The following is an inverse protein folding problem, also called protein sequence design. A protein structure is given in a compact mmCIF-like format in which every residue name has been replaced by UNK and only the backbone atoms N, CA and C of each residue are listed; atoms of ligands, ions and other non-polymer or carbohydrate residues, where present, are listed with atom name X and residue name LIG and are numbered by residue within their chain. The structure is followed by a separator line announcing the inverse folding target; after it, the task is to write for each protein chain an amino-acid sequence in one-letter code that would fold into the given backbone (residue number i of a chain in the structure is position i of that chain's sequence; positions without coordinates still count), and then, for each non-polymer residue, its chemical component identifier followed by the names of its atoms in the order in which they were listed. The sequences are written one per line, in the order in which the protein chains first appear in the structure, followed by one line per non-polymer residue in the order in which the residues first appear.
data_IF_918049498967
#
_entry.id   IF_918049498967
#
_cell.length_a   1.000
_cell.length_b   1.000
_cell.length_c   1.000
_cell.angle_alpha   90.00
_cell.angle_beta   90.00
_cell.angle_gamma   90.00
#
_symmetry.space_group_name_H-M   'P 1'
#
loop_
_entity.id
_entity.type
_entity.pdbx_description
1 polymer ?
#
# COMPACT_ATOMS: atom_id res chain seq x y z
N UNK A 1 1.97 6.77 7.49
CA UNK A 1 0.84 5.24 6.83
C UNK A 1 -0.47 5.37 6.90
N UNK A 2 -1.07 5.30 5.36
CA UNK A 2 -2.27 5.34 5.37
C UNK A 2 -2.90 3.87 5.88
N UNK A 3 -4.32 3.85 5.77
CA UNK A 3 -4.55 3.25 6.73
C UNK A 3 -6.26 2.74 6.32
N UNK A 4 -6.60 3.77 5.03
CA UNK A 4 -7.88 3.62 4.46
C UNK A 4 -7.45 4.86 2.87
N UNK A 5 -8.07 3.62 2.16
CA UNK A 5 -8.48 4.46 0.71
C UNK A 5 -9.62 4.23 -0.01
N UNK A 6 -9.97 4.92 -0.74
CA UNK A 6 -11.48 4.78 -1.81
C UNK A 6 -10.66 3.80 -2.81
N UNK A 7 -11.54 3.28 -3.35
CA UNK A 7 -11.00 2.18 -4.87
C UNK A 7 -12.25 2.53 -5.47
N UNK A 8 -11.62 3.16 -6.73
CA UNK A 8 -12.71 3.18 -7.80
C UNK A 8 -13.13 1.51 -8.40
N UNK A 9 -14.35 1.79 -8.90
CA UNK A 9 -15.18 -0.19 -9.22
C UNK A 9 -14.39 -0.30 -10.16
N UNK A 10 -14.64 -1.39 -10.55
CA UNK A 10 -14.15 -2.48 -11.63
C UNK A 10 -14.39 -1.98 -12.80
N UNK A 11 -15.51 -1.46 -13.38
CA UNK A 11 -15.75 -0.73 -14.45
C UNK A 11 -14.64 0.71 -14.02
N UNK A 12 -14.86 1.22 -13.57
CA UNK A 12 -13.64 2.42 -13.45
C UNK A 12 -12.24 1.93 -13.97
N UNK A 13 -11.99 1.30 -13.28
CA UNK A 13 -10.63 0.71 -13.59
C UNK A 13 -10.34 0.11 -14.90
N UNK A 14 -10.96 -1.26 -15.25
CA UNK A 14 -10.92 -1.36 -16.49
C UNK A 14 -10.58 0.07 -17.33
N UNK A 15 -11.85 0.56 -17.88
CA UNK A 15 -11.66 2.12 -18.58
C UNK A 15 -10.53 2.69 -18.56
N UNK A 16 -10.02 3.09 -17.28
CA UNK A 16 -8.99 3.89 -16.59
C UNK A 16 -7.40 3.39 -17.26
N UNK A 17 -7.31 1.92 -17.32
CA UNK A 17 -6.05 0.99 -17.37
C UNK A 17 -6.07 0.18 -18.28
N UNK A 18 -7.14 0.52 -19.47
CA UNK A 18 -7.73 -0.64 -20.38
C UNK A 18 -7.18 -1.83 -20.09
N UNK A 19 -7.67 -2.20 -19.05
CA UNK A 19 -7.84 -3.96 -18.61
C UNK A 19 -9.31 -3.74 -19.15
N UNK A 20 -8.89 -5.29 -20.00
CA UNK A 20 -10.07 -5.82 -21.15
C UNK A 20 -11.10 -6.18 -19.67
N UNK A 21 -12.39 -6.30 -19.93
CA UNK A 21 -13.69 -7.11 -19.52
C UNK A 21 -13.04 -8.68 -19.16
N UNK A 22 -13.26 -8.36 -17.76
CA UNK A 22 -12.74 -9.93 -17.36
C UNK A 22 -14.10 -10.21 -16.64
N UNK A 23 -14.26 -11.40 -17.03
CA UNK A 23 -15.98 -12.42 -16.28
C UNK A 23 -14.92 -12.63 -14.94
N UNK A 24 -15.02 -12.16 -14.08
CA UNK A 24 -14.82 -12.22 -12.67
C UNK A 24 -16.01 -13.21 -11.82
N UNK A 25 -15.94 -13.90 -10.87
CA UNK A 25 -17.02 -14.15 -10.44
C UNK A 25 -17.71 -13.21 -9.69
N UNK A 26 -17.22 -12.66 -9.17
CA UNK A 26 -17.42 -10.76 -8.22
C UNK A 26 -17.06 -10.13 -8.70
N UNK A 27 -17.78 -8.75 -9.29
CA UNK A 27 -17.51 -7.65 -9.75
C UNK A 27 -16.80 -6.88 -8.36
N UNK A 28 -16.07 -5.50 -8.54
CA UNK A 28 -15.71 -4.95 -7.63
C UNK A 28 -16.49 -3.94 -7.54
N UNK A 29 -17.12 -3.64 -6.95
CA UNK A 29 -18.31 -2.75 -6.41
C UNK A 29 -17.44 -1.23 -5.89
N UNK A 30 -16.17 -1.08 -5.81
CA UNK A 30 -15.57 -0.07 -5.33
C UNK A 30 -16.08 0.27 -4.09
N UNK A 31 -15.25 1.54 -3.37
CA UNK A 31 -15.45 2.09 -1.78
C UNK A 31 -14.23 2.05 -1.03
N UNK A 32 -14.54 2.07 0.41
CA UNK A 32 -13.58 1.99 1.29
C UNK A 32 -12.78 1.09 1.71
N UNK A 33 -11.32 0.88 1.50
CA UNK A 33 -10.59 -0.41 1.55
C UNK A 33 -10.20 -0.19 2.99
N UNK A 34 -9.61 -0.84 3.80
CA UNK A 34 -8.36 -0.87 5.06
C UNK A 34 -7.94 -2.11 5.01
N UNK A 35 -7.01 -1.93 6.41
CA UNK A 35 -5.86 -3.40 6.57
C UNK A 35 -6.72 -4.50 6.56
N UNK A 36 -6.59 -5.61 6.02
CA UNK A 36 -6.84 -6.76 5.91
C UNK A 36 -8.20 -7.23 5.49
N UNK A 37 -9.02 -6.34 5.07
CA UNK A 37 -9.81 -6.31 3.60
C UNK A 37 -9.55 -6.63 2.22
N UNK A 38 -10.62 -6.96 1.51
CA UNK A 38 -10.51 -7.59 0.24
C UNK A 38 -10.06 -6.15 -0.29
N UNK A 39 -9.22 -5.60 -1.86
CA UNK A 39 -9.03 -4.78 -2.58
C UNK A 39 -8.62 -5.44 -3.68
N UNK A 40 -8.89 -4.00 -5.02
CA UNK A 40 -8.43 -4.00 -6.03
C UNK A 40 -6.71 -4.01 -6.20
N UNK A 41 -5.97 -5.09 -6.98
CA UNK A 41 -4.77 -4.19 -7.45
C UNK A 41 -4.35 -4.67 -8.37
N UNK A 42 -3.25 -4.14 -9.65
CA UNK A 42 -3.38 -4.37 -10.65
C UNK A 42 -1.75 -4.98 -10.84
N UNK A 43 -1.81 -6.26 -11.48
CA UNK A 43 -0.33 -6.64 -11.62
C UNK A 43 0.10 -7.20 -12.94
N UNK A 44 0.73 -7.48 -14.15
CA UNK A 44 1.60 -8.33 -15.01
C UNK A 44 0.75 -9.63 -14.23
N UNK A 45 -0.02 -10.46 -15.43
CA UNK A 45 0.28 -11.89 -16.02
C UNK A 45 1.11 -12.77 -15.83
N UNK A 46 1.10 -14.15 -16.38
CA UNK A 46 1.80 -14.86 -16.76
C UNK A 46 2.66 -14.32 -18.45
N UNK A 47 1.93 -13.68 -19.04
CA UNK A 47 1.68 -13.21 -20.53
C UNK A 47 2.60 -11.96 -20.64
N UNK A 48 2.26 -11.39 -19.41
CA UNK A 48 2.87 -9.98 -19.48
C UNK A 48 1.72 -9.03 -19.15
N UNK A 49 0.38 -9.24 -19.49
CA UNK A 49 -0.85 -8.57 -19.48
C UNK A 49 -1.35 -7.99 -18.89
N UNK A 50 -1.60 -6.67 -18.46
CA UNK A 50 -2.50 -6.30 -16.95
C UNK A 50 -3.64 -6.78 -16.66
N UNK A 51 -3.52 -7.30 -15.15
CA UNK A 51 -4.86 -7.72 -14.75
C UNK A 51 -5.38 -7.48 -13.47
N UNK A 52 -6.25 -7.44 -13.22
CA UNK A 52 -7.02 -6.94 -12.09
C UNK A 52 -7.28 -7.99 -11.13
N UNK A 53 -6.93 -8.09 -9.63
CA UNK A 53 -7.05 -9.17 -8.64
C UNK A 53 -7.21 -8.55 -7.28
N UNK A 54 -8.55 -9.35 -6.98
CA UNK A 54 -8.82 -9.06 -5.77
C UNK A 54 -8.11 -9.82 -4.65
N UNK A 55 -7.87 -8.85 -3.74
CA UNK A 55 -6.41 -9.63 -2.33
C UNK A 55 -6.81 -8.83 -1.23
N UNK A 56 -6.28 -9.45 -0.24
CA UNK A 56 -5.90 -9.05 1.05
C UNK A 56 -4.82 -7.68 1.27
N UNK A 57 -5.63 -6.38 1.47
CA UNK A 57 -4.66 -5.22 1.84
C UNK A 57 -4.06 -5.32 3.38
N UNK A 58 -2.46 -6.10 3.26
CA UNK A 58 -1.64 -7.12 4.18
C UNK A 58 -0.87 -8.12 3.41
N UNK A 59 -0.04 -7.96 2.79
CA UNK A 59 0.76 -8.72 2.38
C UNK A 59 1.00 -9.77 3.41
N UNK A 60 0.37 -11.03 3.09
CA UNK A 60 0.88 -12.73 3.64
C UNK A 60 2.50 -13.10 3.05
N UNK A 61 3.37 -12.98 4.03
CA UNK A 61 4.74 -13.94 3.78
C UNK A 61 4.43 -15.36 3.65
N UNK A 62 5.60 -15.89 2.62
CA UNK A 62 5.87 -16.70 2.04
C UNK A 62 6.05 -17.58 3.45
N UNK A 63 6.31 -17.60 4.74
CA UNK A 63 6.27 -18.15 5.94
C UNK A 63 5.38 -17.98 6.87
N UNK A 64 4.43 -17.52 6.53
CA UNK A 64 3.66 -17.33 7.14
C UNK A 64 2.93 -18.45 7.37
N UNK A 65 1.99 -18.86 8.96
CA UNK A 65 1.55 -20.39 9.43
C UNK A 65 0.08 -19.44 9.16
N UNK A 66 -0.67 -18.52 9.01
CA UNK A 66 -1.95 -18.11 8.80
C UNK A 66 -2.19 -16.40 8.07
N UNK A 67 -3.41 -16.22 7.18
CA UNK A 67 -3.47 -15.29 6.56
C UNK A 67 -3.62 -14.06 7.29
N UNK A 68 -4.05 -14.37 8.60
CA UNK A 68 -3.68 -13.44 9.79
C UNK A 68 -2.57 -12.96 10.64
N UNK A 69 -1.84 -11.55 10.08
CA UNK A 69 -0.53 -11.49 11.00
C UNK A 69 -0.70 -10.72 11.97
N UNK A 70 -0.33 -11.06 13.18
CA UNK A 70 0.23 -10.43 14.43
C UNK A 70 0.33 -9.15 14.27
N UNK A 71 0.84 -8.46 12.72
CA UNK A 71 1.76 -7.30 12.84
C UNK A 71 1.32 -7.05 11.54
N UNK A 72 0.88 -5.74 11.61
CA UNK A 72 0.35 -4.60 9.92
C UNK A 72 1.84 -4.97 8.68
N UNK A 73 1.10 -5.39 7.95
CA UNK A 73 1.77 -5.45 6.54
C UNK A 73 1.02 -5.01 5.09
N UNK A 74 0.12 -3.84 5.59
CA UNK A 74 -1.19 -2.98 4.84
C UNK A 74 0.49 -2.14 4.07
N UNK A 75 1.26 -1.46 4.97
CA UNK A 75 2.22 -0.61 4.26
C UNK A 75 3.70 -1.11 4.40
N UNK A 76 5.01 -1.27 3.35
CA UNK A 76 5.93 -1.66 3.49
C UNK A 76 6.49 0.00 3.02
N UNK A 77 8.07 0.33 3.83
CA UNK A 77 9.07 1.20 3.37
C UNK A 77 10.14 0.58 1.98
N UNK A 78 10.11 1.27 1.35
CA UNK A 78 10.68 1.42 0.24
C UNK A 78 11.89 1.00 0.42
N UNK A 79 12.48 1.77 1.16
CA UNK A 79 14.11 1.72 1.83
C UNK A 79 14.24 0.25 2.47
N UNK A 80 13.43 -0.07 2.60
CA UNK A 80 13.68 -1.72 3.78
C UNK A 80 13.04 -3.43 3.09
N UNK A 81 12.45 -3.01 1.75
CA UNK A 81 11.70 -3.90 1.04
C UNK A 81 12.98 -5.23 0.78
N UNK A 82 14.66 -4.89 0.40
CA UNK A 82 15.64 -5.96 0.10
C UNK A 82 15.31 -6.69 1.46
N UNK A 83 15.67 -5.87 2.47
CA UNK A 83 15.81 -6.55 3.91
C UNK A 83 14.89 -7.39 4.54
N UNK A 84 13.92 -6.73 4.52
CA UNK A 84 12.67 -7.27 5.15
C UNK A 84 12.09 -8.66 5.04
N UNK A 85 12.50 -9.55 5.75
CA UNK A 85 11.37 -10.99 5.38
C UNK A 85 10.26 -11.14 4.82
N UNK A 86 9.33 -10.14 4.88
CA UNK A 86 8.31 -10.10 4.55
C UNK A 86 7.62 -9.82 3.34
N UNK A 87 8.86 -8.71 3.00
CA UNK A 87 8.88 -7.95 1.23
C UNK A 87 10.08 -8.59 0.39
N UNK A 88 11.12 -9.24 0.72
CA UNK A 88 12.15 -9.31 -0.01
C UNK A 88 11.92 -10.51 -1.00
N UNK A 89 11.12 -11.05 -1.00
CA UNK A 89 10.86 -12.61 -1.90
C UNK A 89 9.83 -11.58 -2.97
N UNK A 90 9.19 -11.17 -2.59
CA UNK A 90 8.14 -10.24 -3.94
C UNK A 90 8.97 -9.15 -4.21
N UNK A 91 9.41 -8.63 -3.99
CA UNK A 91 10.66 -7.47 -4.14
C UNK A 91 11.52 -7.97 -5.49
N UNK A 92 12.44 -9.31 -5.01
CA UNK A 92 13.05 -9.70 -5.68
C UNK A 92 12.86 -10.37 -6.55
N UNK A 93 11.54 -11.12 -6.64
CA UNK A 93 11.04 -11.56 -7.85
C UNK A 93 10.32 -10.44 -8.86
N UNK A 94 10.17 -9.49 -8.71
CA UNK A 94 9.54 -8.59 -9.28
C UNK A 94 8.18 -8.20 -9.02
N UNK A 95 6.95 -8.71 -8.18
CA UNK A 95 5.88 -8.58 -8.17
C UNK A 95 5.08 -7.51 -7.57
N UNK A 96 5.45 -6.75 -8.60
CA UNK A 96 4.56 -4.87 -8.49
C UNK A 96 3.52 -5.11 -8.44
N UNK A 97 2.86 -4.50 -8.38
CA UNK A 97 1.56 -4.26 -8.42
C UNK A 97 0.90 -2.41 -8.20
N UNK A 98 0.05 -1.82 -9.57
CA UNK A 98 -0.93 -0.81 -8.33
C UNK A 98 -1.89 -1.04 -8.44
N UNK A 99 -2.32 -0.36 -7.13
CA UNK A 99 -3.36 0.05 -6.24
C UNK A 99 -4.01 1.02 -6.90
N UNK A 100 -5.15 0.63 -7.52
CA UNK A 100 -6.31 1.73 -8.06
C UNK A 100 -6.79 2.89 -6.70
N UNK A 101 -6.97 3.82 -6.56
CA UNK A 101 -7.89 4.52 -5.36
C UNK A 101 -7.92 5.79 -6.31
N UNK A 102 -9.56 6.11 -5.61
CA UNK A 102 -9.99 7.35 -5.97
C UNK A 102 -9.60 8.48 -4.99
N UNK A 103 -9.59 7.89 -3.96
CA UNK A 103 -8.89 8.78 -2.73
C UNK A 103 -7.83 8.27 -1.71
N UNK A 104 -6.99 8.78 -1.40
CA UNK A 104 -6.79 7.89 0.16
C UNK A 104 -6.70 8.95 1.47
N UNK A 105 -6.68 8.57 2.40
CA UNK A 105 -6.84 9.53 3.87
C UNK A 105 -5.64 9.78 4.71
N UNK A 106 -4.66 10.62 5.29
CA UNK A 106 -3.79 10.65 6.11
C UNK A 106 -4.15 11.48 7.10
N UNK A 107 -4.18 11.26 8.55
CA UNK A 107 -4.26 12.00 9.48
C UNK A 107 -3.46 13.66 9.58
N UNK A 108 -3.76 14.83 9.53
CA UNK A 108 -2.85 15.65 9.47
C UNK A 108 -2.75 16.16 10.69
N UNK A 109 -1.26 16.70 11.49
CA UNK A 109 -1.05 17.10 12.54
C UNK A 109 -0.57 17.97 13.36
N UNK A 110 -0.85 18.90 12.14
CA UNK A 110 -0.40 20.66 11.92
C UNK A 110 -0.54 21.23 12.75
N UNK A 111 -1.82 21.17 13.64
CA UNK A 111 -2.34 21.95 14.69
C UNK A 111 -2.39 21.39 15.57
N UNK A 112 -1.41 20.23 15.88
CA UNK A 112 -0.77 19.09 17.17
C UNK A 112 -2.69 18.64 17.80
N UNK A 113 -3.35 18.14 16.73
CA UNK A 113 -4.66 17.37 17.03
C UNK A 113 -4.71 16.65 15.54
N UNK A 114 -5.58 15.27 15.61
CA UNK A 114 -5.20 14.66 14.64
C UNK A 114 -6.65 15.30 13.88
N UNK A 115 -6.72 15.37 12.56
CA UNK A 115 -7.65 16.04 11.00
C UNK A 115 -6.81 14.97 10.57
N UNK A 116 -8.35 14.35 9.58
CA UNK A 116 -8.26 13.42 8.64
C UNK A 116 -8.63 14.35 7.51
N UNK A 117 -7.41 13.65 6.81
CA UNK A 117 -7.36 14.57 4.97
C UNK A 117 -7.67 13.66 4.13
N UNK A 118 -8.16 13.92 3.19
CA UNK A 118 -8.49 13.13 2.23
C UNK A 118 -7.96 13.69 0.89
N UNK A 119 -7.20 12.90 0.23
CA UNK A 119 -6.05 13.30 -1.22
C UNK A 119 -7.21 12.68 -2.26
N UNK A 120 -7.18 13.53 -2.87
CA UNK A 120 -7.80 13.35 -4.75
C UNK A 120 -7.07 14.41 -6.01
N UNK A 121 -6.76 13.25 -6.77
CA UNK A 121 -6.24 13.95 -8.22
C UNK A 121 -6.70 15.01 -8.56
N UNK A 122 -6.12 16.30 -9.10
CA UNK A 122 -6.57 17.64 -9.37
C UNK A 122 -7.55 17.50 -10.40
N UNK A 123 -7.14 16.79 -11.10
CA UNK A 123 -7.98 15.96 -12.51
C UNK A 123 -8.53 15.34 -12.74
N UNK A 124 -9.38 14.37 -11.62
CA UNK A 124 -10.21 13.90 -11.18
C UNK A 124 -10.04 12.24 -11.91
N UNK A 125 -8.71 12.06 -11.82
CA UNK A 125 -8.30 10.27 -12.19
C UNK A 125 -8.48 10.02 -11.40
N UNK A 126 -8.36 8.37 -11.34
CA UNK A 126 -7.96 7.82 -10.54
C UNK A 126 -6.45 7.73 -9.82
N UNK A 127 -6.01 7.91 -8.51
CA UNK A 127 -4.36 7.66 -7.94
C UNK A 127 -4.16 6.07 -8.80
N UNK A 128 -2.78 5.92 -8.76
CA UNK A 128 -2.32 4.59 -9.21
C UNK A 128 -0.85 4.04 -8.00
N UNK A 129 -1.11 3.92 -7.14
CA UNK A 129 -0.44 3.66 -5.93
C UNK A 129 0.39 2.41 -6.07
N UNK A 130 1.89 2.99 -5.80
CA UNK A 130 2.66 1.52 -5.90
C UNK A 130 2.80 0.43 -4.55
N UNK A 131 2.47 -0.67 -4.92
CA UNK A 131 2.41 -1.74 -4.61
C UNK A 131 3.29 -3.07 -4.85
N UNK A 132 3.38 -4.02 -4.18
CA UNK A 132 3.76 -5.49 -3.96
C UNK A 132 2.76 -6.12 -3.49
N UNK A 133 3.07 -7.37 -4.33
CA UNK A 133 1.82 -8.74 -4.46
C UNK A 133 2.66 -9.96 -4.12
N UNK A 134 1.93 -10.67 -3.13
CA UNK A 134 2.35 -12.12 -2.78
C UNK A 134 1.27 -13.05 -2.89
N UNK A 135 1.28 -14.04 -3.23
CA UNK A 135 0.16 -15.42 -2.99
C UNK A 135 0.66 -16.36 -2.00
N UNK A 136 0.00 -16.88 -1.20
CA UNK A 136 -0.06 -17.73 -0.12
C UNK A 136 -0.97 -18.71 -0.26
N UNK A 137 -0.83 -19.88 0.01
CA UNK A 137 -1.23 -21.03 -0.24
C UNK A 137 -1.36 -21.15 1.55
N UNK A 138 -2.72 -21.76 1.90
CA UNK A 138 -2.89 -22.50 2.97
C UNK A 138 -2.70 -23.77 2.88
N UNK A 139 -1.84 -24.28 3.65
CA UNK A 139 -1.38 -25.50 3.70
C UNK A 139 -2.43 -26.22 4.27
N UNK A 140 -3.30 -25.76 5.60
CA UNK A 140 -4.04 -26.59 5.98
C UNK A 140 -5.29 -27.35 5.10
N UNK A 141 -5.98 -25.58 4.81
CA UNK A 141 -7.14 -25.92 3.55
C UNK A 141 -6.94 -25.90 1.99
N UNK A 142 -5.61 -25.59 2.15
CA UNK A 142 -5.51 -25.45 0.40
C UNK A 142 -5.53 -24.21 -0.62
N UNK A 143 -6.24 -23.26 0.24
CA UNK A 143 -6.90 -21.98 0.17
C UNK A 143 -6.20 -21.46 -0.61
N UNK A 144 -5.79 -20.87 -2.01
CA UNK A 144 -5.17 -19.75 -2.37
C UNK A 144 -5.27 -18.23 -1.35
N UNK A 145 -4.74 -17.59 -0.99
CA UNK A 145 -4.96 -16.46 -0.94
C UNK A 145 -3.83 -14.71 -1.84
N UNK A 146 -4.65 -14.43 -2.45
CA UNK A 146 -3.57 -13.09 -2.70
C UNK A 146 -3.87 -11.90 -2.00
N UNK A 147 -2.63 -11.05 -1.98
CA UNK A 147 -2.49 -10.14 -0.59
C UNK A 147 -1.28 -9.31 -1.40
N UNK A 148 -1.55 -8.07 -1.18
CA UNK A 148 -0.47 -6.84 -1.16
C UNK A 148 -0.45 -6.16 0.03
N UNK A 149 0.47 -5.02 -0.47
CA UNK A 149 1.39 -3.78 0.30
C UNK A 149 1.28 -2.83 -0.33
N UNK A 150 0.75 -1.73 0.02
CA UNK A 150 1.36 -0.04 -0.62
C UNK A 150 2.90 -0.19 -0.37
N UNK A 151 3.54 0.62 -0.99
CA UNK A 151 4.56 1.24 -0.96
C UNK A 151 5.09 2.49 -0.38
N UNK A 152 5.54 3.27 0.82
CA UNK A 152 5.72 3.84 1.27
C UNK A 152 7.10 4.72 0.87
N UNK A 153 7.43 5.82 1.25
CA UNK A 153 8.65 6.42 1.23
C UNK A 153 8.53 7.67 2.27
N UNK A 154 9.83 8.18 2.47
CA UNK A 154 9.93 9.03 3.64
C UNK A 154 9.31 10.85 2.92
N UNK A 155 8.65 11.23 3.80
CA UNK A 155 7.95 12.49 3.63
C UNK A 155 8.91 13.85 4.04
N UNK A 156 9.47 13.36 5.12
CA UNK A 156 9.88 14.57 6.36
C UNK A 156 10.14 16.21 5.17
N UNK A 157 10.45 16.11 4.19
CA UNK A 157 10.81 16.87 3.76
C UNK A 157 9.89 17.69 2.67
N UNK A 158 8.65 16.27 2.33
CA UNK A 158 7.86 17.19 1.18
C UNK A 158 6.57 18.44 1.62
N UNK A 159 6.55 19.62 1.22
CA UNK A 159 6.12 20.56 1.55
C UNK A 159 4.49 20.79 2.07
N UNK A 160 3.47 19.33 1.78
CA UNK A 160 2.15 19.11 1.70
C UNK A 160 2.39 18.09 3.27
N UNK A 161 2.84 16.43 2.84
CA UNK A 161 2.95 15.41 3.18
C UNK A 161 4.06 15.21 4.82
N UNK A 162 4.34 16.08 4.91
CA UNK A 162 5.13 16.11 6.29
C UNK A 162 4.61 16.63 7.50
N UNK A 163 3.53 17.26 7.33
CA UNK A 163 2.65 17.59 8.39
C UNK A 163 1.35 16.84 8.69
N UNK A 164 1.69 15.20 8.03
CA UNK A 164 0.58 14.18 7.91
C UNK A 164 1.33 13.40 9.27
N UNK A 165 0.61 12.67 10.00
CA UNK A 165 0.96 11.96 10.90
C UNK A 165 1.29 12.71 12.10
N UNK A 166 1.38 12.07 13.62
CA UNK A 166 1.57 12.29 14.58
C UNK A 166 3.50 12.52 14.53
N UNK A 167 3.70 13.69 15.09
CA UNK A 167 5.37 13.78 15.35
C UNK A 167 5.39 12.48 16.04
N UNK A 168 6.96 11.70 15.75
CA UNK A 168 7.71 11.14 16.67
C UNK A 168 8.26 12.18 17.90
N UNK A 169 7.79 11.79 19.62
CA UNK A 169 8.59 12.57 20.18
C UNK A 169 9.85 12.80 20.74
N UNK A 170 10.57 11.69 20.04
CA UNK A 170 12.17 11.07 20.30
C UNK A 170 12.62 11.63 19.03
N UNK A 171 11.88 12.34 18.54
CA UNK A 171 12.76 13.17 17.10
C UNK A 171 12.66 15.15 17.42
N UNK A 172 13.40 15.77 18.05
CA UNK A 172 13.21 16.88 18.62
C UNK A 172 12.32 17.81 17.30
N UNK A 173 11.95 19.23 17.85
CA UNK A 173 11.27 19.85 16.49
C UNK A 173 12.45 20.24 16.01
N UNK A 174 12.58 20.54 14.59
CA UNK A 174 13.52 20.58 13.84
C UNK A 174 15.25 19.91 13.58
N UNK A 175 15.02 18.81 13.22
CA UNK A 175 16.37 18.70 12.77
C UNK A 175 17.04 17.92 11.21
N UNK A 176 17.13 19.81 10.77
CA UNK A 176 17.00 20.08 8.75
C UNK A 176 18.85 19.47 8.80
N UNK A 177 19.04 17.80 8.24
CA UNK A 177 20.03 17.82 7.86
C UNK A 177 21.71 17.77 9.29
N UNK A 178 21.84 16.47 9.35
CA UNK A 178 22.87 16.12 9.64
C UNK A 178 23.39 15.13 9.13
N UNK A 179 24.75 14.89 8.29
CA UNK A 179 24.90 13.84 7.50
C UNK A 179 25.48 12.52 7.94
N UNK A 180 25.06 11.99 8.78
CA UNK A 180 24.92 10.63 9.61
C UNK A 180 24.08 9.69 8.89
N UNK A 181 24.64 8.56 7.79
CA UNK A 181 23.71 7.85 7.48
C UNK A 181 23.53 7.22 9.23
N UNK A 182 22.37 7.49 9.85
CA UNK A 182 21.85 6.42 10.90
C UNK A 182 21.24 5.17 9.98
N UNK A 183 21.87 4.08 11.13
CA UNK A 183 21.42 2.74 10.88
C UNK A 183 20.14 2.60 11.07
N UNK A 184 19.38 1.86 10.08
CA UNK A 184 18.08 1.65 9.43
C UNK A 184 17.31 1.54 11.07
N UNK A 185 15.87 1.55 11.36
CA UNK A 185 14.83 1.28 11.72
C UNK A 185 13.58 1.60 12.08
N UNK A 186 13.83 2.99 12.88
CA UNK A 186 12.74 3.55 13.65
C UNK A 186 12.58 5.24 13.59
N UNK A 187 11.62 5.50 13.50
CA UNK A 187 11.60 7.43 13.73
C UNK A 187 11.01 8.03 12.00
N UNK A 188 11.46 7.65 10.87
CA UNK A 188 10.70 7.94 9.98
C UNK A 188 9.67 8.08 9.25
N UNK A 189 8.67 8.82 9.49
CA UNK A 189 7.25 8.88 8.71
C UNK A 189 7.66 8.84 7.64
N UNK A 190 7.21 7.22 7.24
CA UNK A 190 7.08 6.76 5.61
C UNK A 190 5.32 7.20 5.11
N UNK A 191 5.24 7.33 3.72
CA UNK A 191 3.77 8.18 3.22
C UNK A 191 3.38 7.23 1.95
N UNK A 192 2.37 7.29 2.00
CA UNK A 192 1.95 6.78 0.29
C UNK A 192 3.03 7.02 -1.40
N UNK A 193 3.42 6.36 -1.54
CA UNK A 193 4.29 6.69 -2.71
C UNK A 193 3.48 6.60 -4.06
#
# INVERSE_FOLDING_TARGET
MCNRYISPTEAQIEAYWHIGRRNQPRIWEGGGVYPRSQGPFIRLNKSGEPELVIGQWGLIPHFATSPKLKYQTNNARSEELSQKPTYRMPWARGQRCIIPATSFDEPCWETGKNVWWTFERADGAPWGLAGLWNTWVDKETGELHESYTMLTINADNHPLMSRMHKPDPKLGPHDPVRGKPRRSGRGRIARTA
#
